data_IF_548707685909
#
_entry.id   IF_548707685909
#
_cell.length_a   1.000
_cell.length_b   1.000
_cell.length_c   1.000
_cell.angle_alpha   90.00
_cell.angle_beta   90.00
_cell.angle_gamma   90.00
#
_symmetry.space_group_name_H-M   'P 1'
#
loop_
_entity.id
_entity.type
_entity.pdbx_description
1 polymer ?
#
# COMPACT_ATOMS: atom_id res chain seq x y z
N UNK A 1 -5.72 16.10 -7.65
CA UNK A 1 -4.32 15.10 -7.41
C UNK A 1 -4.04 15.07 -5.65
N UNK A 2 -4.66 14.23 -4.81
CA UNK A 2 -4.52 13.57 -4.13
C UNK A 2 -3.05 12.71 -3.61
N UNK A 3 -2.25 12.81 -4.34
CA UNK A 3 -0.94 12.23 -3.90
C UNK A 3 -0.36 12.02 -2.59
N UNK A 4 -1.25 11.91 -1.64
CA UNK A 4 -0.49 11.89 -0.03
C UNK A 4 -0.79 10.13 0.22
N UNK A 5 -0.06 9.63 1.10
CA UNK A 5 0.17 8.06 1.69
C UNK A 5 -0.82 8.20 3.03
N UNK A 6 -2.13 7.11 3.05
CA UNK A 6 -2.51 7.45 4.48
C UNK A 6 -1.90 5.75 4.73
N UNK A 7 -2.01 5.57 5.92
CA UNK A 7 -2.14 4.40 7.12
C UNK A 7 -4.04 4.04 7.19
N UNK A 8 -2.94 2.52 6.29
CA UNK A 8 -4.99 1.73 6.47
C UNK A 8 -4.86 0.35 7.29
N UNK A 9 -5.36 0.29 8.33
CA UNK A 9 -5.43 -1.22 8.97
C UNK A 9 -6.42 -2.01 8.07
N UNK A 10 -5.81 -3.17 7.94
CA UNK A 10 -6.36 -4.34 7.33
C UNK A 10 -6.60 -5.07 7.78
N UNK A 11 -7.17 -6.41 7.57
CA UNK A 11 -7.72 -7.84 7.91
C UNK A 11 -6.96 -8.65 7.48
N UNK A 12 -6.11 -9.03 8.03
CA UNK A 12 -5.02 -10.27 7.55
C UNK A 12 -5.52 -11.78 7.54
N UNK A 13 -5.51 -12.32 6.30
CA UNK A 13 -5.77 -13.89 6.48
C UNK A 13 -5.24 -15.03 6.53
N UNK A 14 -4.07 -14.13 6.06
CA UNK A 14 -2.87 -15.12 6.40
C UNK A 14 -1.55 -14.96 5.15
N UNK A 15 -0.37 -15.45 5.64
CA UNK A 15 0.56 -15.31 4.47
C UNK A 15 0.87 -16.91 3.68
N UNK A 16 1.31 -16.63 2.61
CA UNK A 16 1.79 -17.59 1.80
C UNK A 16 2.49 -17.78 0.99
N UNK A 17 3.83 -17.85 0.73
CA UNK A 17 5.10 -17.66 -0.05
C UNK A 17 5.05 -16.83 0.12
N UNK A 18 5.19 -15.17 -0.76
CA UNK A 18 5.88 -13.83 -0.96
C UNK A 18 4.86 -13.09 -0.63
N UNK A 19 3.65 -13.30 -0.41
CA UNK A 19 2.27 -13.06 -0.35
C UNK A 19 1.44 -12.70 1.19
N UNK A 20 0.58 -11.67 1.11
CA UNK A 20 -0.09 -11.73 2.21
C UNK A 20 -1.05 -11.33 1.95
N UNK A 21 -2.37 -12.41 2.36
CA UNK A 21 -3.03 -12.50 1.79
C UNK A 21 -4.49 -11.43 3.03
N UNK A 22 -5.10 -10.14 1.80
CA UNK A 22 -6.16 -9.51 2.92
C UNK A 22 -7.25 -9.86 2.46
N UNK A 23 -8.21 -9.84 3.64
CA UNK A 23 -9.33 -10.49 3.52
C UNK A 23 -10.66 -9.32 3.56
N UNK A 24 -10.21 -8.57 4.23
CA UNK A 24 -11.16 -6.66 4.35
C UNK A 24 -9.81 -5.73 4.83
N UNK A 25 -10.79 -4.09 4.04
CA UNK A 25 -10.20 -3.27 4.26
C UNK A 25 -9.00 -2.45 2.80
N UNK A 26 -9.55 -3.13 2.07
CA UNK A 26 -8.77 -2.57 1.03
C UNK A 26 -9.98 -2.77 -0.66
N UNK A 27 -9.88 -1.77 -1.39
CA UNK A 27 -10.98 -1.71 -2.27
C UNK A 27 -10.39 -1.73 -3.87
N UNK A 28 -10.67 -1.88 -5.23
CA UNK A 28 -10.46 -2.15 -6.44
C UNK A 28 -9.73 -0.67 -6.69
N UNK A 29 -9.15 -0.34 -7.23
CA UNK A 29 -8.29 0.52 -7.96
C UNK A 29 -7.65 1.03 -6.67
N UNK A 30 -7.19 0.63 -5.51
CA UNK A 30 -6.42 1.07 -4.74
C UNK A 30 -4.79 1.16 -4.94
N UNK A 31 -4.17 2.19 -4.67
CA UNK A 31 -2.66 1.77 -4.71
C UNK A 31 -1.59 1.50 -3.77
N UNK A 32 -1.00 0.74 -3.35
CA UNK A 32 -0.82 0.43 -2.45
C UNK A 32 1.03 0.60 -1.84
N UNK A 33 1.40 0.89 -1.21
CA UNK A 33 3.03 1.61 -1.10
C UNK A 33 3.73 -0.36 -0.49
N UNK A 34 4.35 -1.29 -1.76
CA UNK A 34 4.84 -2.24 -1.18
C UNK A 34 6.61 -2.52 -0.73
N UNK A 35 6.80 -1.36 -1.58
CA UNK A 35 8.51 -1.07 -1.06
C UNK A 35 8.89 0.90 -0.39
N UNK A 36 9.83 0.31 0.14
CA UNK A 36 10.46 1.54 1.06
C UNK A 36 8.81 1.99 1.85
N UNK A 37 8.09 1.40 2.32
CA UNK A 37 7.72 1.78 3.38
C UNK A 37 7.81 2.06 4.77
N UNK A 38 8.92 1.87 5.05
CA UNK A 38 9.18 2.11 6.23
C UNK A 38 10.20 3.34 7.06
N UNK A 39 10.23 4.15 5.14
CA UNK A 39 10.61 5.73 5.06
C UNK A 39 9.42 6.45 4.89
N UNK A 40 7.81 5.89 5.05
CA UNK A 40 6.76 6.78 4.75
C UNK A 40 6.18 7.57 5.93
N UNK A 41 5.82 8.64 5.74
CA UNK A 41 4.88 9.10 6.76
C UNK A 41 3.61 9.56 6.80
N UNK A 42 2.48 9.49 7.47
CA UNK A 42 1.53 9.42 7.37
C UNK A 42 0.97 11.18 6.35
N UNK A 43 0.70 10.91 5.63
CA UNK A 43 -0.18 12.41 5.14
C UNK A 43 1.46 13.03 3.80
N UNK A 44 2.35 12.31 4.07
CA UNK A 44 3.88 12.58 3.44
C UNK A 44 3.15 12.01 1.66
N UNK A 45 3.21 13.89 1.21
CA UNK A 45 3.23 13.60 -0.74
C UNK A 45 3.94 12.97 -0.96
N UNK A 46 3.82 11.61 -2.33
CA UNK A 46 4.74 11.02 -2.70
C UNK A 46 4.76 11.15 -4.36
N UNK A 47 5.01 10.94 -5.25
CA UNK A 47 5.14 10.66 -6.66
C UNK A 47 4.67 9.05 -6.81
N UNK A 48 4.07 9.27 -7.98
CA UNK A 48 4.04 7.75 -8.41
C UNK A 48 4.65 7.40 -9.41
N UNK A 49 5.12 5.54 -8.82
CA UNK A 49 6.14 5.48 -9.92
C UNK A 49 5.74 4.74 -11.26
N UNK A 50 6.49 5.25 -12.26
CA UNK A 50 5.50 4.73 -13.47
C UNK A 50 6.25 3.52 -13.69
N UNK A 51 5.75 2.09 -13.75
CA UNK A 51 6.04 0.97 -13.15
C UNK A 51 6.90 0.43 -14.72
N UNK A 52 7.94 0.94 -15.13
CA UNK A 52 8.89 0.71 -16.20
C UNK A 52 9.92 0.87 -15.07
N UNK A 53 10.02 -0.53 -15.29
CA UNK A 53 11.41 -0.90 -14.46
C UNK A 53 12.10 -2.10 -15.17
#
# INVERSE_FOLDING_TARGET
>A
DNTTVTRRTVTVGGVQQNSIIVLEGLEPGDIIASAGVSFLREGQKVKLLDGEG
#
